data_IF_062007116816
#
_entry.id   IF_062007116816
#
_cell.length_a   1.000
_cell.length_b   1.000
_cell.length_c   1.000
_cell.angle_alpha   90.00
_cell.angle_beta   90.00
_cell.angle_gamma   90.00
#
_symmetry.space_group_name_H-M   'P 1'
#
loop_
_entity.id
_entity.type
_entity.pdbx_description
1 polymer ?
#
# COMPACT_ATOMS: atom_id res chain seq x y z
N UNK A 1 -17.91 -32.35 54.02
CA UNK A 1 -17.25 -31.30 54.37
C UNK A 1 -16.20 -32.13 55.06
N UNK A 2 -14.40 -31.47 54.47
CA UNK A 2 -13.19 -32.11 55.22
C UNK A 2 -12.55 -33.05 54.07
N UNK A 3 -11.64 -32.31 54.00
CA UNK A 3 -10.03 -32.47 53.28
C UNK A 3 -9.53 -33.86 52.16
N UNK A 4 -8.64 -33.53 51.86
CA UNK A 4 -7.26 -34.30 50.74
C UNK A 4 -7.42 -33.38 49.59
N UNK A 5 -6.32 -33.28 49.38
CA UNK A 5 -4.52 -33.52 49.42
C UNK A 5 -3.76 -32.52 48.90
N UNK A 6 -3.04 -32.08 49.04
CA UNK A 6 -1.35 -31.58 48.61
C UNK A 6 -0.98 -31.99 47.62
N UNK A 7 -0.41 -31.49 46.33
CA UNK A 7 0.66 -32.15 45.52
C UNK A 7 0.33 -31.30 44.20
N UNK A 8 1.09 -30.07 43.91
CA UNK A 8 2.14 -30.48 42.57
C UNK A 8 2.96 -29.36 43.15
N UNK A 9 4.37 -29.88 43.35
CA UNK A 9 5.56 -29.54 43.33
C UNK A 9 6.23 -29.29 42.27
N UNK A 10 6.83 -28.85 41.19
CA UNK A 10 7.64 -28.11 40.36
C UNK A 10 8.02 -29.28 39.39
N UNK A 11 8.15 -28.58 38.08
CA UNK A 11 8.58 -28.91 37.07
C UNK A 11 9.46 -27.51 36.87
N UNK A 12 10.13 -27.36 37.18
CA UNK A 12 11.07 -25.97 37.04
C UNK A 12 11.30 -25.84 35.86
N UNK A 13 10.07 -24.38 35.78
CA UNK A 13 10.90 -23.28 34.50
C UNK A 13 11.90 -23.05 35.14
N UNK A 14 13.00 -22.93 33.93
CA UNK A 14 14.47 -22.57 33.88
C UNK A 14 13.94 -20.70 34.61
N UNK A 15 14.33 -20.17 35.47
CA UNK A 15 14.02 -18.76 35.72
C UNK A 15 14.92 -18.11 34.92
N UNK A 16 14.58 -17.28 33.72
CA UNK A 16 15.62 -16.57 32.42
C UNK A 16 16.17 -15.48 33.41
N UNK A 17 16.26 -15.86 35.03
CA UNK A 17 17.18 -14.74 35.00
C UNK A 17 18.67 -14.99 35.95
N UNK A 18 19.51 -16.31 35.36
CA UNK A 18 20.43 -16.62 35.09
C UNK A 18 20.88 -17.17 33.87
N UNK A 19 20.73 -16.87 32.73
CA UNK A 19 21.13 -16.53 31.46
C UNK A 19 21.24 -15.33 30.85
N UNK A 20 22.61 -14.64 30.96
CA UNK A 20 22.65 -13.19 30.31
C UNK A 20 22.54 -13.52 28.75
N UNK A 21 20.98 -13.34 28.02
CA UNK A 21 20.51 -13.61 27.34
C UNK A 21 20.25 -12.39 26.15
N UNK A 22 20.64 -11.92 24.84
CA UNK A 22 20.99 -11.22 24.36
C UNK A 22 19.76 -10.88 23.90
N UNK A 23 18.29 -11.61 24.04
CA UNK A 23 16.86 -11.27 23.21
C UNK A 23 15.77 -11.59 24.46
N UNK A 24 15.76 -10.95 25.78
CA UNK A 24 15.21 -11.36 26.75
C UNK A 24 13.73 -10.75 26.31
N UNK A 25 13.61 -9.38 25.34
CA UNK A 25 12.39 -8.63 25.16
C UNK A 25 11.72 -9.70 24.52
N UNK A 26 12.31 -10.03 23.56
CA UNK A 26 11.97 -10.81 21.87
C UNK A 26 11.36 -12.15 22.82
N UNK A 27 12.23 -12.28 24.14
CA UNK A 27 11.73 -13.90 24.83
C UNK A 27 10.09 -13.44 25.50
N UNK A 28 10.55 -12.41 26.28
CA UNK A 28 8.91 -12.10 26.77
C UNK A 28 7.38 -11.41 25.86
N UNK A 29 8.10 -11.34 24.83
CA UNK A 29 6.96 -11.15 24.05
C UNK A 29 6.44 -12.40 23.32
N UNK A 30 7.35 -13.44 23.39
CA UNK A 30 6.87 -14.46 22.96
C UNK A 30 6.62 -15.52 23.87
N UNK A 31 6.56 -15.25 25.30
CA UNK A 31 5.81 -16.02 25.97
C UNK A 31 4.61 -15.49 26.60
N UNK A 32 4.42 -14.32 26.20
CA UNK A 32 2.86 -12.76 26.70
C UNK A 32 2.19 -13.63 25.50
N UNK A 33 2.60 -13.80 24.42
CA UNK A 33 1.99 -14.20 23.32
C UNK A 33 1.21 -15.75 23.52
N UNK A 34 2.09 -16.51 23.84
CA UNK A 34 2.23 -18.19 23.85
C UNK A 34 0.55 -18.32 25.10
N UNK A 35 1.01 -17.58 26.00
CA UNK A 35 0.52 -17.49 27.04
C UNK A 35 -1.08 -17.26 26.77
N UNK A 36 -1.30 -15.92 26.12
CA UNK A 36 -2.86 -14.97 25.47
C UNK A 36 -3.06 -16.46 24.45
N UNK A 37 -2.79 -17.04 23.25
CA UNK A 37 -3.30 -18.52 22.73
C UNK A 37 -3.55 -19.69 23.77
N UNK A 38 -2.52 -19.70 24.74
CA UNK A 38 -2.73 -20.89 25.69
C UNK A 38 -4.20 -20.80 26.59
N UNK A 39 -4.43 -19.32 26.76
CA UNK A 39 -5.90 -19.21 27.49
C UNK A 39 -6.84 -19.40 26.85
N UNK A 40 -7.28 -18.32 25.51
CA UNK A 40 -7.97 -18.98 24.86
C UNK A 40 -8.16 -20.34 24.25
N UNK A 41 -7.02 -21.02 23.87
CA UNK A 41 -7.12 -22.23 23.47
C UNK A 41 -8.09 -23.25 24.59
N UNK A 42 -7.92 -22.38 25.80
CA UNK A 42 -8.11 -23.48 27.12
C UNK A 42 -9.78 -23.15 27.38
N UNK A 43 -10.19 -21.83 27.34
CA UNK A 43 -11.43 -21.51 27.27
C UNK A 43 -12.14 -21.62 26.41
N UNK A 44 -12.03 -22.60 25.27
CA UNK A 44 -12.71 -23.08 24.23
C UNK A 44 -12.62 -24.50 24.36
N UNK A 45 -12.23 -25.08 25.53
CA UNK A 45 -12.28 -26.62 25.31
C UNK A 45 -13.35 -27.08 26.50
N UNK A 46 -14.09 -28.45 25.99
CA UNK A 46 -15.10 -28.73 26.50
C UNK A 46 -14.79 -29.37 27.24
N UNK A 47 -13.26 -30.44 26.87
CA UNK A 47 -12.85 -31.74 27.93
C UNK A 47 -11.54 -31.91 27.77
N UNK A 48 -11.24 -32.40 28.73
CA UNK A 48 -9.98 -33.40 29.00
C UNK A 48 -9.18 -33.56 28.02
N UNK A 49 -9.36 -33.79 27.07
CA UNK A 49 -8.35 -34.19 26.20
C UNK A 49 -8.06 -32.94 25.11
N UNK A 50 -8.92 -32.04 24.75
CA UNK A 50 -8.62 -31.01 24.33
C UNK A 50 -7.71 -29.90 25.07
N UNK A 51 -7.99 -30.24 26.59
CA UNK A 51 -6.97 -29.21 26.92
C UNK A 51 -5.94 -29.87 27.37
N UNK A 52 -5.69 -30.83 27.12
CA UNK A 52 -4.02 -31.63 26.66
C UNK A 52 -3.37 -31.26 25.81
N UNK A 53 -4.42 -31.11 24.34
CA UNK A 53 -3.55 -30.64 23.55
C UNK A 53 -3.24 -29.26 23.71
N UNK A 54 -3.82 -28.43 23.80
CA UNK A 54 -3.79 -26.83 24.47
C UNK A 54 -2.01 -26.95 25.07
N UNK A 55 -2.23 -27.68 26.22
CA UNK A 55 -1.07 -27.62 26.83
C UNK A 55 0.30 -28.06 26.25
N UNK A 56 -0.09 -29.46 25.37
CA UNK A 56 1.06 -29.80 24.75
C UNK A 56 1.71 -28.96 23.24
N UNK A 57 0.40 -28.08 22.71
CA UNK A 57 0.64 -27.46 22.12
C UNK A 57 1.83 -26.08 22.21
N UNK A 58 1.14 -25.46 23.08
CA UNK A 58 1.81 -23.97 23.81
C UNK A 58 3.45 -24.88 24.10
N UNK A 59 3.56 -25.86 25.61
CA UNK A 59 5.19 -26.26 25.60
C UNK A 59 5.72 -26.04 24.23
N UNK A 60 5.25 -26.85 23.28
CA UNK A 60 5.90 -26.90 21.87
C UNK A 60 6.41 -25.76 21.54
N UNK A 61 5.33 -24.63 21.15
CA UNK A 61 5.23 -23.23 21.02
C UNK A 61 6.25 -22.56 21.63
N UNK A 62 6.59 -22.53 23.24
CA UNK A 62 7.48 -22.01 24.14
C UNK A 62 8.91 -22.38 23.83
N UNK A 63 9.06 -23.69 23.46
CA UNK A 63 10.89 -24.07 22.72
C UNK A 63 11.46 -23.23 21.67
N UNK A 64 10.33 -22.57 20.65
CA UNK A 64 10.89 -22.21 19.86
C UNK A 64 11.14 -20.26 20.01
N UNK A 65 10.46 -20.31 21.01
CA UNK A 65 10.85 -18.70 21.59
C UNK A 65 12.04 -18.37 21.49
N UNK A 66 12.42 -17.38 21.44
CA UNK A 66 13.95 -16.88 21.75
C UNK A 66 14.30 -17.10 22.95
N UNK A 67 16.14 -17.20 23.63
CA UNK A 67 16.76 -17.76 24.48
C UNK A 67 15.79 -19.46 24.87
N UNK A 68 14.73 -19.61 24.17
CA UNK A 68 14.58 -21.06 24.57
C UNK A 68 15.22 -22.61 23.86
N UNK A 69 14.90 -23.33 24.27
CA UNK A 69 15.99 -24.56 23.65
C UNK A 69 16.17 -24.58 22.14
N UNK A 70 14.75 -24.32 21.20
CA UNK A 70 15.33 -24.55 19.93
C UNK A 70 16.00 -22.76 19.51
N UNK A 71 16.17 -21.65 20.07
CA UNK A 71 16.80 -20.69 20.03
C UNK A 71 17.13 -20.01 21.32
N UNK A 72 18.48 -20.96 21.67
CA UNK A 72 19.37 -20.91 22.80
C UNK A 72 20.20 -19.21 23.05
N UNK A 73 20.72 -18.97 21.36
CA UNK A 73 21.74 -17.49 21.80
C UNK A 73 20.45 -16.39 21.30
N UNK A 74 18.82 -16.02 21.37
CA UNK A 74 18.35 -15.36 21.21
C UNK A 74 17.85 -15.40 19.77
N UNK A 75 18.00 -13.98 19.19
CA UNK A 75 17.55 -13.85 17.39
C UNK A 75 18.82 -13.90 16.87
N UNK A 76 20.53 -14.49 17.30
CA UNK A 76 20.89 -15.05 16.26
C UNK A 76 21.05 -16.42 15.72
N UNK A 77 20.77 -15.83 14.20
CA UNK A 77 20.38 -17.34 13.51
C UNK A 77 18.96 -18.09 14.33
N UNK A 78 17.87 -17.73 14.88
CA UNK A 78 17.09 -18.09 15.18
C UNK A 78 15.51 -17.51 13.69
N UNK A 79 14.96 -18.85 13.54
CA UNK A 79 13.79 -18.54 13.00
C UNK A 79 12.37 -17.97 13.70
N UNK A 80 12.66 -17.88 14.90
CA UNK A 80 11.27 -17.63 15.82
C UNK A 80 10.96 -16.01 15.26
N UNK A 81 9.73 -16.47 14.78
CA UNK A 81 8.93 -14.91 14.55
C UNK A 81 8.97 -13.57 15.44
N UNK A 82 9.51 -13.82 16.73
CA UNK A 82 9.61 -13.08 17.84
C UNK A 82 11.32 -12.53 17.37
N UNK A 83 12.21 -12.63 16.67
CA UNK A 83 13.37 -12.20 15.93
C UNK A 83 12.99 -11.73 14.71
N UNK A 84 12.30 -11.11 14.48
CA UNK A 84 12.00 -9.86 13.10
C UNK A 84 11.03 -8.62 13.38
N UNK A 85 10.95 -8.34 14.55
CA UNK A 85 10.00 -7.45 14.43
C UNK A 85 10.47 -7.10 16.47
N UNK A 86 10.68 -5.64 16.83
CA UNK A 86 11.18 -5.30 18.46
C UNK A 86 12.05 -5.58 18.71
N UNK A 87 13.06 -5.93 18.41
CA UNK A 87 14.32 -6.60 19.32
C UNK A 87 15.12 -4.98 19.94
N UNK A 88 15.47 -4.03 18.50
CA UNK A 88 15.31 -2.29 19.14
C UNK A 88 14.81 -1.69 18.18
N UNK A 89 13.86 -1.73 18.60
CA UNK A 89 12.86 -0.76 18.14
C UNK A 89 13.61 0.67 17.45
N UNK A 90 14.45 1.07 18.06
CA UNK A 90 15.04 2.27 17.67
C UNK A 90 15.76 2.26 16.30
N UNK A 91 16.14 1.08 16.37
CA UNK A 91 16.81 0.69 15.19
C UNK A 91 16.46 -0.31 13.99
N UNK A 92 15.50 -1.05 14.20
CA UNK A 92 14.82 -1.99 13.90
C UNK A 92 13.28 -1.67 13.26
N UNK A 93 12.58 -1.16 13.52
CA UNK A 93 10.95 -0.56 13.43
C UNK A 93 11.15 0.65 12.92
N UNK A 94 10.86 1.31 11.90
CA UNK A 94 10.83 1.89 11.40
C UNK A 94 9.59 2.80 11.57
N UNK A 95 8.16 1.90 11.84
CA UNK A 95 7.13 2.65 12.17
C UNK A 95 6.69 3.03 13.41
N UNK A 96 7.62 2.18 14.49
CA UNK A 96 8.13 2.70 15.93
C UNK A 96 9.09 4.34 15.78
N UNK A 97 10.01 4.35 15.01
CA UNK A 97 10.32 5.92 14.67
C UNK A 97 9.64 6.31 14.17
N UNK A 98 8.84 6.42 13.41
CA UNK A 98 7.56 7.92 12.77
C UNK A 98 7.16 7.87 14.01
N UNK A 99 6.34 7.01 14.61
CA UNK A 99 5.61 7.28 15.67
C UNK A 99 6.08 8.30 17.16
N UNK A 100 7.41 7.54 17.30
CA UNK A 100 8.10 8.26 18.43
C UNK A 100 8.42 9.75 17.64
N UNK A 101 8.80 10.38 16.50
CA UNK A 101 9.00 11.32 16.19
C UNK A 101 7.67 12.44 15.88
N UNK A 102 6.52 11.67 15.66
CA UNK A 102 5.18 12.22 15.52
C UNK A 102 4.57 12.78 17.39
N UNK A 103 5.19 11.95 18.12
CA UNK A 103 4.75 11.84 19.52
C UNK A 103 5.49 13.48 20.24
N UNK A 104 6.87 13.13 19.64
CA UNK A 104 7.74 13.95 20.10
C UNK A 104 7.57 15.67 19.58
N UNK A 105 7.29 15.65 18.00
CA UNK A 105 6.39 17.08 17.93
C UNK A 105 5.13 17.65 18.51
N UNK A 106 4.41 16.32 18.59
CA UNK A 106 3.00 16.77 19.43
C UNK A 106 3.64 17.38 20.36
N UNK A 107 4.96 16.61 21.50
CA UNK A 107 5.31 16.93 22.92
C UNK A 107 5.75 18.94 22.79
N UNK A 108 6.86 18.95 21.60
CA UNK A 108 7.40 20.25 21.25
C UNK A 108 5.98 21.15 21.43
N UNK A 109 4.97 20.92 19.99
CA UNK A 109 4.06 21.87 20.44
C UNK A 109 3.45 22.23 21.30
N UNK A 110 3.04 20.90 22.30
CA UNK A 110 2.38 21.28 23.99
C UNK A 110 3.08 22.32 24.49
N UNK A 111 4.27 22.12 24.96
CA UNK A 111 5.34 22.93 25.43
C UNK A 111 5.59 24.53 25.33
N UNK A 112 5.73 24.45 24.18
CA UNK A 112 5.39 25.43 23.43
C UNK A 112 4.27 26.58 24.10
N UNK A 113 2.67 25.72 24.03
CA UNK A 113 1.42 26.50 24.22
C UNK A 113 1.83 26.29 26.09
N UNK A 114 2.44 25.73 27.09
CA UNK A 114 2.15 25.69 28.58
C UNK A 114 3.15 27.19 29.11
N UNK A 115 3.83 27.83 28.91
CA UNK A 115 4.57 29.20 28.78
C UNK A 115 5.70 28.19 30.36
N UNK A 116 5.08 29.11 31.35
CA UNK A 116 6.12 28.37 32.74
C UNK A 116 5.14 27.71 33.54
N UNK A 117 4.12 27.01 32.83
CA UNK A 117 3.14 26.25 33.93
C UNK A 117 3.67 24.71 33.97
N UNK A 118 4.33 24.62 35.03
CA UNK A 118 4.54 23.59 35.60
C UNK A 118 3.48 22.39 35.80
N UNK A 119 2.12 22.59 35.71
CA UNK A 119 1.19 21.47 35.62
C UNK A 119 0.49 21.49 33.72
N UNK A 120 1.39 22.12 33.29
CA UNK A 120 0.70 22.42 31.85
C UNK A 120 2.42 21.29 31.41
N UNK A 121 3.04 21.40 31.61
CA UNK A 121 4.42 20.39 31.07
C UNK A 121 4.35 19.42 31.61
N UNK A 122 3.54 18.81 33.29
CA UNK A 122 3.94 17.43 33.40
C UNK A 122 2.68 16.99 32.85
N UNK A 123 1.50 17.69 32.39
CA UNK A 123 0.11 16.92 31.32
C UNK A 123 0.79 16.54 29.98
N UNK A 124 1.63 17.59 29.71
CA UNK A 124 2.28 16.95 28.10
C UNK A 124 3.21 16.24 27.94
N UNK A 125 4.03 16.22 29.41
CA UNK A 125 5.21 14.58 29.38
C UNK A 125 4.15 13.63 29.39
N UNK A 126 2.86 13.87 30.77
CA UNK A 126 2.29 12.20 30.73
C UNK A 126 1.63 11.56 29.49
N UNK A 127 1.01 12.96 28.89
CA UNK A 127 0.36 13.02 27.53
C UNK A 127 1.00 11.82 26.24
N UNK A 128 2.33 12.54 26.52
CA UNK A 128 3.49 11.90 25.31
C UNK A 128 4.11 10.31 25.74
N UNK A 129 4.35 10.44 27.33
CA UNK A 129 4.48 8.83 27.57
C UNK A 129 3.56 7.66 27.41
N UNK A 130 1.91 8.30 27.62
CA UNK A 130 0.91 7.47 27.01
C UNK A 130 0.30 7.14 25.77
N UNK A 131 0.94 8.33 24.91
CA UNK A 131 1.01 7.96 23.87
C UNK A 131 1.63 7.07 22.92
N UNK A 132 3.04 6.99 23.63
CA UNK A 132 4.21 6.15 23.62
C UNK A 132 3.90 4.61 23.57
N UNK A 133 2.78 4.37 24.78
CA UNK A 133 2.20 3.30 24.95
C UNK A 133 2.13 2.39 23.12
N UNK A 134 0.63 3.47 22.50
CA UNK A 134 0.77 3.12 21.44
C UNK A 134 1.29 2.92 20.05
N UNK A 135 2.64 2.97 20.19
CA UNK A 135 3.68 2.75 19.34
C UNK A 135 3.87 1.10 19.05
N UNK A 136 4.05 1.13 17.69
CA UNK A 136 4.47 -0.32 17.24
C UNK A 136 5.75 -0.44 18.27
N UNK A 137 5.86 -1.97 18.86
CA UNK A 137 7.00 -2.37 19.36
C UNK A 137 6.92 -1.92 21.19
N UNK A 138 5.79 -0.96 21.39
CA UNK A 138 5.19 -0.94 22.80
C UNK A 138 3.91 -1.40 23.47
N UNK A 139 3.64 -1.07 24.67
CA UNK A 139 3.00 -2.12 25.38
C UNK A 139 1.79 -2.64 24.91
N UNK A 140 0.97 -1.62 24.27
CA UNK A 140 -0.35 -1.55 23.39
C UNK A 140 -0.28 -2.68 21.84
N UNK A 141 1.03 -2.63 21.42
CA UNK A 141 1.54 -2.77 20.13
C UNK A 141 3.01 -3.77 20.16
N UNK A 142 2.94 -5.12 21.28
CA UNK A 142 4.01 -5.71 21.58
C UNK A 142 5.18 -6.04 20.28
N UNK A 143 4.40 -6.95 19.39
CA UNK A 143 4.42 -7.15 18.75
C UNK A 143 4.86 -7.01 17.25
N UNK A 144 4.57 -5.04 16.69
CA UNK A 144 5.15 -4.18 15.95
C UNK A 144 3.76 -4.54 15.06
N UNK A 145 4.07 -3.46 13.65
CA UNK A 145 3.12 -3.74 13.14
C UNK A 145 3.21 -5.01 12.26
N UNK A 146 1.93 -5.53 11.67
CA UNK A 146 0.45 -4.76 11.82
C UNK A 146 -0.08 -5.41 13.49
N UNK A 147 -0.76 -4.73 14.00
CA UNK A 147 -1.68 -4.66 15.33
C UNK A 147 -2.96 -4.09 15.25
N UNK A 148 -3.95 -5.05 15.66
CA UNK A 148 -5.66 -4.23 14.97
C UNK A 148 -5.80 -3.11 16.18
N UNK A 149 -4.82 -2.98 17.59
CA UNK A 149 -5.11 -2.28 18.69
C UNK A 149 -4.23 -0.79 18.33
N UNK A 150 -3.84 -0.81 17.35
CA UNK A 150 -2.96 0.33 17.07
C UNK A 150 -3.14 1.20 15.88
N UNK A 151 -4.20 2.25 16.15
CA UNK A 151 -4.17 3.72 15.12
C UNK A 151 -2.62 4.20 14.70
N UNK A 152 -1.78 3.72 15.02
CA UNK A 152 -0.38 4.28 14.87
C UNK A 152 0.60 3.31 13.82
N UNK A 153 -0.15 2.45 13.39
CA UNK A 153 0.39 1.45 12.22
C UNK A 153 0.24 2.26 10.64
N UNK A 154 1.11 2.57 10.27
CA UNK A 154 1.33 3.19 8.74
C UNK A 154 1.73 1.99 8.43
N UNK A 155 0.62 2.81 6.56
CA UNK A 155 0.66 1.85 5.63
C UNK A 155 1.42 2.79 4.79
N UNK A 156 2.39 2.47 4.09
CA UNK A 156 3.31 3.27 2.82
C UNK A 156 3.03 2.76 1.64
N UNK A 157 3.37 3.91 0.90
CA UNK A 157 3.06 3.97 -0.66
C UNK A 157 4.07 4.28 -0.86
N UNK A 158 4.74 3.68 -1.88
CA UNK A 158 5.67 3.40 -2.86
C UNK A 158 5.57 4.02 -4.09
N UNK A 159 6.28 5.50 -4.46
CA UNK A 159 6.00 6.53 -5.75
C UNK A 159 7.07 6.15 -6.67
N UNK A 160 7.28 5.52 -8.08
CA UNK A 160 8.17 6.03 -8.62
C UNK A 160 7.98 6.63 -9.93
N UNK A 161 8.66 6.91 -11.12
CA UNK A 161 8.14 7.57 -12.29
C UNK A 161 9.66 8.50 -12.54
N UNK A 162 10.16 7.93 -14.33
CA UNK A 162 10.81 8.54 -14.66
C UNK A 162 10.60 9.62 -16.18
N UNK A 163 11.21 10.54 -16.68
CA UNK A 163 11.36 11.19 -18.15
C UNK A 163 12.93 11.18 -18.64
N UNK A 164 12.75 10.63 -19.51
CA UNK A 164 14.84 11.14 -19.51
C UNK A 164 15.53 10.31 -18.34
N UNK A 165 15.96 11.14 -17.69
CA UNK A 165 17.55 11.31 -16.76
C UNK A 165 16.69 11.35 -15.65
N UNK A 166 15.72 12.37 -15.30
CA UNK A 166 15.13 12.51 -14.13
C UNK A 166 14.03 11.30 -13.57
N UNK A 167 14.46 11.03 -12.23
CA UNK A 167 13.93 10.12 -11.45
C UNK A 167 13.03 10.63 -10.25
N UNK A 168 12.03 10.36 -10.04
CA UNK A 168 11.13 10.61 -8.28
C UNK A 168 11.45 8.90 -8.04
N UNK A 169 11.50 8.87 -7.32
CA UNK A 169 11.64 7.95 -6.24
C UNK A 169 11.68 8.02 -4.79
N UNK A 170 10.49 7.77 -4.11
CA UNK A 170 9.84 7.89 -2.67
C UNK A 170 8.96 7.62 -2.20
N UNK A 171 9.08 7.44 -0.83
CA UNK A 171 8.04 6.18 0.24
C UNK A 171 7.36 7.61 0.72
N UNK A 172 5.70 7.22 0.56
CA UNK A 172 5.18 8.25 1.78
C UNK A 172 4.77 7.28 2.54
N UNK A 173 4.42 8.17 3.83
CA UNK A 173 3.48 7.02 4.74
C UNK A 173 1.87 7.61 4.20
N UNK A 174 0.74 6.83 5.25
CA UNK A 174 -0.16 7.10 4.61
C UNK A 174 -0.61 8.30 5.27
N UNK A 175 -0.38 8.27 6.56
CA UNK A 175 -0.40 10.06 7.37
C UNK A 175 0.68 11.07 6.51
N UNK A 176 1.18 11.03 5.63
CA UNK A 176 1.44 11.50 4.87
C UNK A 176 2.93 12.49 5.87
N UNK A 177 3.54 12.77 6.88
CA UNK A 177 4.22 12.90 8.13
C UNK A 177 5.91 12.04 7.49
N UNK A 178 5.03 10.76 6.78
CA UNK A 178 6.49 10.26 6.58
C UNK A 178 6.81 10.67 4.97
N UNK A 179 8.39 10.73 4.63
CA UNK A 179 8.60 10.99 3.57
C UNK A 179 9.84 10.69 3.62
N UNK A 180 10.50 9.46 2.83
CA UNK A 180 11.68 8.89 2.24
C UNK A 180 12.09 8.57 0.62
N UNK A 181 13.56 9.42 0.49
CA UNK A 181 14.08 8.90 -0.81
C UNK A 181 14.13 7.24 -0.48
N UNK A 182 13.59 6.95 -1.78
CA UNK A 182 14.38 5.09 -2.23
C UNK A 182 14.88 5.10 -3.55
N UNK A 183 15.82 4.03 -3.81
CA UNK A 183 16.04 3.87 -4.82
C UNK A 183 15.99 2.22 -5.26
N UNK A 184 15.50 2.49 -6.85
CA UNK A 184 14.84 1.12 -7.12
C UNK A 184 15.61 0.77 -8.40
N UNK A 185 16.21 0.31 -8.93
CA UNK A 185 17.35 0.16 -10.10
C UNK A 185 16.27 -0.20 -11.60
N UNK A 186 16.86 0.43 -12.16
CA UNK A 186 15.77 0.33 -13.28
C UNK A 186 17.14 0.05 -14.55
N UNK A 187 16.68 -0.96 -15.54
CA UNK A 187 17.88 -0.98 -16.81
C UNK A 187 18.06 0.35 -17.42
N UNK A 188 19.24 0.25 -17.87
CA UNK A 188 19.75 1.79 -18.61
C UNK A 188 19.04 1.99 -19.62
N UNK A 189 18.47 3.28 -19.75
CA UNK A 189 17.99 3.52 -21.02
C UNK A 189 18.56 3.28 -22.03
N UNK A 190 17.79 3.05 -23.11
CA UNK A 190 18.13 2.74 -24.65
C UNK A 190 18.29 4.31 -25.22
N UNK A 191 19.82 4.46 -25.91
CA UNK A 191 19.93 5.81 -26.52
C UNK A 191 19.01 6.22 -27.65
N UNK A 192 18.50 7.49 -26.72
CA UNK A 192 17.37 7.61 -27.41
C UNK A 192 16.03 7.49 -26.90
N UNK A 193 16.26 6.77 -25.66
CA UNK A 193 14.62 6.57 -25.47
C UNK A 193 14.43 7.15 -24.34
N UNK A 194 12.75 7.31 -23.93
CA UNK A 194 12.57 8.02 -22.15
C UNK A 194 13.03 6.95 -21.23
N UNK A 195 12.80 7.30 -20.26
CA UNK A 195 13.54 6.60 -19.11
C UNK A 195 12.68 4.83 -19.09
N UNK A 196 13.10 4.10 -18.06
CA UNK A 196 12.22 2.63 -18.30
C UNK A 196 11.22 2.53 -17.67
N UNK A 197 10.15 3.60 -17.11
CA UNK A 197 9.07 3.93 -16.07
C UNK A 197 8.22 4.14 -17.34
N UNK A 198 8.86 5.39 -17.98
CA UNK A 198 8.05 5.98 -18.75
C UNK A 198 7.05 5.67 -20.01
N UNK A 199 5.54 5.79 -19.43
CA UNK A 199 4.67 5.69 -20.09
C UNK A 199 4.35 3.70 -19.79
N UNK A 200 4.93 3.65 -19.17
CA UNK A 200 4.74 1.79 -18.60
C UNK A 200 3.22 2.09 -17.33
N UNK A 201 2.51 0.69 -17.89
CA UNK A 201 1.53 0.25 -17.22
C UNK A 201 2.12 -0.39 -16.11
N UNK A 202 1.26 -0.16 -15.24
CA UNK A 202 1.54 -1.39 -13.52
C UNK A 202 0.46 -2.17 -13.12
N UNK A 203 1.20 -2.94 -12.21
CA UNK A 203 -0.32 -3.49 -11.48
C UNK A 203 0.52 -5.05 -10.60
N UNK A 204 -0.36 -5.06 -9.13
CA UNK A 204 0.42 -5.75 -8.25
C UNK A 204 -0.53 -7.05 -8.97
N UNK A 205 0.09 -8.18 -8.93
CA UNK A 205 -0.61 -9.82 -9.19
C UNK A 205 0.04 -10.81 -8.44
N UNK A 206 -0.56 -11.49 -7.76
CA UNK A 206 -0.11 -12.18 -6.70
C UNK A 206 0.69 -12.06 -5.84
N UNK A 207 0.83 -11.02 -5.37
CA UNK A 207 1.62 -10.27 -4.62
C UNK A 207 3.21 -9.41 -5.08
N UNK A 208 3.10 -9.63 -6.38
CA UNK A 208 4.22 -9.46 -7.41
C UNK A 208 3.44 -7.91 -8.01
N UNK A 209 4.48 -6.90 -8.25
CA UNK A 209 4.53 -5.75 -9.12
C UNK A 209 5.22 -6.18 -10.09
N UNK A 210 4.41 -6.36 -11.44
CA UNK A 210 4.47 -6.50 -12.83
C UNK A 210 4.34 -4.47 -13.17
N UNK A 211 5.65 -4.59 -14.50
CA UNK A 211 5.86 -3.32 -15.44
C UNK A 211 5.19 -3.82 -16.81
N UNK A 212 4.38 -3.27 -17.57
CA UNK A 212 4.07 -3.71 -18.97
C UNK A 212 4.16 -2.51 -19.80
N UNK A 213 4.69 -2.61 -20.87
CA UNK A 213 4.92 -1.93 -22.07
C UNK A 213 6.05 -0.85 -21.58
N UNK A 214 5.58 0.43 -22.44
CA UNK A 214 6.00 1.77 -22.35
C UNK A 214 7.14 2.35 -23.08
N UNK A 215 6.96 3.26 -23.79
CA UNK A 215 8.11 3.71 -24.32
C UNK A 215 9.63 3.26 -24.75
N UNK A 216 10.14 2.47 -23.85
CA UNK A 216 11.50 1.43 -23.83
C UNK A 216 11.34 0.31 -24.51
N UNK A 217 9.94 -0.39 -24.23
CA UNK A 217 9.49 -1.36 -25.47
C UNK A 217 8.18 -1.93 -25.19
N UNK A 218 7.18 -1.34 -26.10
CA UNK A 218 6.22 -1.70 -25.61
C UNK A 218 5.46 -2.84 -25.50
N UNK A 219 6.29 -4.20 -25.72
CA UNK A 219 5.49 -5.62 -25.39
C UNK A 219 6.55 -6.25 -24.32
N UNK A 220 7.47 -5.23 -23.82
CA UNK A 220 7.87 -6.12 -22.08
C UNK A 220 7.23 -6.06 -21.03
N UNK A 221 7.32 -7.17 -20.66
CA UNK A 221 6.68 -7.66 -19.21
C UNK A 221 8.04 -7.40 -18.29
N UNK A 222 7.84 -6.96 -16.73
CA UNK A 222 8.89 -6.90 -16.15
C UNK A 222 8.45 -6.97 -14.64
N UNK A 223 9.25 -7.03 -13.77
CA UNK A 223 9.04 -7.50 -12.55
C UNK A 223 9.91 -6.84 -11.62
N UNK A 224 9.16 -6.44 -10.50
CA UNK A 224 10.45 -6.39 -9.11
C UNK A 224 10.73 -7.31 -8.58
N UNK A 225 11.90 -7.44 -8.36
CA UNK A 225 12.90 -8.71 -7.77
C UNK A 225 14.07 -8.04 -6.53
N UNK A 226 13.15 -7.85 -5.40
CA UNK A 226 14.16 -7.05 -4.50
C UNK A 226 13.82 -5.34 -4.76
N UNK A 227 14.86 -4.82 -4.89
CA UNK A 227 14.96 -3.33 -5.18
C UNK A 227 15.73 -2.90 -7.04
N UNK A 228 15.61 -4.35 -7.59
CA UNK A 228 15.62 -3.63 -9.09
C UNK A 228 14.47 -4.64 -10.20
N UNK A 229 14.79 -3.61 -11.15
CA UNK A 229 13.18 -4.09 -12.32
C UNK A 229 13.94 -4.96 -13.19
N UNK A 230 13.77 -6.21 -13.09
CA UNK A 230 14.22 -7.31 -14.07
C UNK A 230 13.03 -7.94 -15.37
N UNK A 231 13.46 -7.97 -16.54
CA UNK A 231 12.85 -8.21 -17.52
C UNK A 231 12.33 -9.62 -17.64
N UNK A 232 10.85 -9.59 -17.71
CA UNK A 232 10.21 -10.79 -17.60
C UNK A 232 10.23 -12.17 -19.06
N UNK A 233 10.29 -13.19 -18.88
CA UNK A 233 10.30 -14.10 -20.00
C UNK A 233 9.28 -13.48 -21.39
N UNK A 234 8.54 -13.57 -20.92
CA UNK A 234 7.38 -13.42 -21.66
C UNK A 234 6.68 -11.66 -21.89
N UNK A 235 7.02 -11.88 -23.06
CA UNK A 235 6.55 -10.55 -23.95
C UNK A 235 5.01 -10.07 -24.30
N UNK A 236 4.61 -9.18 -24.21
CA UNK A 236 2.89 -9.10 -24.66
C UNK A 236 2.85 -9.21 -25.75
N UNK A 237 1.36 -10.08 -25.82
CA UNK A 237 0.82 -10.21 -27.74
C UNK A 237 1.30 -8.47 -28.44
N UNK A 238 0.79 -7.81 -27.96
CA UNK A 238 0.56 -6.38 -28.55
C UNK A 238 1.20 -5.61 -27.73
N UNK A 239 1.82 -4.27 -28.70
CA UNK A 239 1.88 -3.23 -28.01
C UNK A 239 1.62 -2.50 -26.78
N UNK A 240 2.07 -1.96 -25.74
CA UNK A 240 1.18 -1.11 -24.81
C UNK A 240 1.91 0.05 -24.12
N UNK A 241 0.90 1.08 -23.81
CA UNK A 241 1.23 2.09 -23.24
C UNK A 241 0.78 2.65 -22.39
N UNK A 242 1.02 3.03 -20.92
CA UNK A 242 -0.40 3.62 -20.36
C UNK A 242 -0.58 5.50 -20.55
N UNK A 243 0.18 5.66 -21.81
CA UNK A 243 -0.47 7.16 -21.79
C UNK A 243 -1.73 7.08 -23.07
N UNK A 244 -1.78 6.16 -23.85
CA UNK A 244 -3.12 5.28 -24.59
C UNK A 244 -4.00 4.57 -23.74
N UNK A 245 -3.12 3.83 -23.06
CA UNK A 245 -4.41 2.31 -22.66
C UNK A 245 -4.13 2.75 -20.88
N UNK A 246 -4.56 1.51 -20.50
CA UNK A 246 -5.38 1.48 -19.14
C UNK A 246 -4.85 0.35 -18.40
N UNK A 247 -4.82 -0.19 -17.18
CA UNK A 247 -4.29 -1.31 -16.68
C UNK A 247 -5.43 -1.34 -15.25
N UNK A 248 -6.44 -2.67 -14.86
CA UNK A 248 -7.07 -3.32 -14.09
C UNK A 248 -6.73 -4.41 -13.50
N UNK A 249 -6.60 -4.92 -12.54
CA UNK A 249 -6.61 -6.36 -12.01
C UNK A 249 -7.62 -6.77 -11.36
N UNK A 250 -7.60 -7.94 -12.21
CA UNK A 250 -9.40 -8.68 -11.98
C UNK A 250 -8.85 -9.76 -10.31
N UNK A 251 -9.77 -10.01 -9.37
CA UNK A 251 -9.46 -10.79 -8.40
C UNK A 251 -7.80 -11.01 -8.36
N UNK A 252 -7.19 -10.39 -8.49
CA UNK A 252 -5.46 -10.53 -8.18
C UNK A 252 -4.91 -11.82 -8.69
N UNK A 253 -5.53 -12.02 -10.14
CA UNK A 253 -5.59 -13.20 -11.08
C UNK A 253 -5.13 -12.75 -12.34
N UNK A 254 -5.70 -12.12 -12.56
CA UNK A 254 -5.65 -11.47 -14.21
C UNK A 254 -5.76 -10.01 -14.31
N UNK A 255 -4.33 -9.33 -15.25
CA UNK A 255 -4.32 -7.79 -15.24
C UNK A 255 -4.87 -7.90 -16.80
N UNK A 256 -5.53 -6.96 -16.59
CA UNK A 256 -5.90 -6.35 -18.12
C UNK A 256 -5.47 -4.91 -18.65
N UNK A 257 -5.03 -5.36 -19.76
CA UNK A 257 -4.20 -4.43 -20.50
C UNK A 257 -5.16 -3.45 -21.78
N UNK A 258 -5.85 -2.34 -21.24
CA UNK A 258 -7.10 -2.84 -22.78
C UNK A 258 -6.62 -0.91 -23.19
N UNK A 259 -7.55 -1.20 -24.63
CA UNK A 259 -7.78 0.76 -25.14
C UNK A 259 -6.46 1.15 -25.76
N UNK A 260 -5.36 0.80 -25.62
CA UNK A 260 -3.84 1.56 -26.49
C UNK A 260 -4.44 1.90 -27.71
N UNK A 261 -3.76 2.80 -28.26
CA UNK A 261 -3.78 3.52 -29.47
C UNK A 261 -4.20 3.14 -30.86
N UNK A 262 -4.06 1.75 -30.92
CA UNK A 262 -4.91 0.95 -32.12
C UNK A 262 -4.79 -0.62 -32.09
N UNK A 263 -5.66 -1.53 -31.44
CA UNK A 263 -6.58 -1.07 -31.49
C UNK A 263 -7.40 -0.39 -30.10
N UNK A 264 -8.24 0.68 -30.20
CA UNK A 264 -8.38 1.37 -29.51
C UNK A 264 -9.76 0.61 -28.07
N UNK A 265 -10.22 -0.20 -28.92
CA UNK A 265 -11.86 -1.33 -28.24
C UNK A 265 -10.99 -2.59 -27.29
N UNK A 266 -10.16 -3.47 -27.46
CA UNK A 266 -9.30 -4.30 -27.15
C UNK A 266 -8.71 -4.06 -26.21
N UNK A 267 -8.89 -5.55 -25.18
CA UNK A 267 -7.72 -6.30 -23.93
C UNK A 267 -6.74 -6.80 -24.30
N UNK A 268 -5.81 -6.65 -23.84
CA UNK A 268 -5.16 -7.82 -23.47
C UNK A 268 -5.14 -8.45 -21.78
N UNK A 269 -4.80 -9.74 -21.63
CA UNK A 269 -4.62 -10.66 -20.57
C UNK A 269 -4.18 -11.02 -20.45
N UNK A 270 -3.44 -10.60 -19.12
CA UNK A 270 -1.90 -11.52 -18.41
C UNK A 270 -2.53 -11.81 -17.46
N UNK A 271 -2.11 -13.36 -16.68
CA UNK A 271 -2.99 -14.26 -16.03
C UNK A 271 -0.87 -14.56 -14.86
N UNK A 272 0.14 -13.50 -15.26
CA UNK A 272 1.43 -13.89 -14.55
C UNK A 272 2.20 -14.53 -15.09
N UNK A 273 2.10 -15.67 -16.27
CA UNK A 273 2.36 -16.02 -16.94
C UNK A 273 2.48 -16.02 -18.39
N UNK A 274 1.44 -15.68 -18.61
CA UNK A 274 1.13 -15.81 -19.98
C UNK A 274 0.05 -14.78 -20.61
N UNK A 275 0.02 -14.30 -22.15
CA UNK A 275 -1.07 -13.41 -22.44
C UNK A 275 -2.01 -14.44 -23.43
N UNK A 276 -3.09 -13.43 -23.38
CA UNK A 276 -4.28 -13.88 -24.31
C UNK A 276 -4.75 -12.61 -24.75
N UNK A 277 -5.69 -12.34 -25.96
CA UNK A 277 -6.31 -11.62 -26.70
C UNK A 277 -7.79 -11.75 -25.96
N UNK A 278 -8.46 -10.52 -25.18
CA UNK A 278 -9.39 -10.34 -24.60
C UNK A 278 -10.84 -10.48 -26.08
N UNK A 279 -11.25 -11.11 -26.59
CA UNK A 279 -12.15 -11.75 -27.84
C UNK A 279 -13.46 -10.48 -27.32
N UNK A 280 -14.04 -10.08 -26.77
CA UNK A 280 -14.58 -9.24 -26.22
C UNK A 280 -14.26 -7.48 -26.39
N UNK A 281 -15.19 -7.26 -27.48
CA UNK A 281 -14.60 -5.34 -27.96
C UNK A 281 -15.96 -4.55 -27.52
N UNK A 282 -15.13 -3.35 -26.85
CA UNK A 282 -16.28 -2.55 -26.08
C UNK A 282 -16.46 -1.74 -27.38
N UNK A 283 -17.75 -1.17 -26.81
CA UNK A 283 -18.58 -0.59 -28.05
C UNK A 283 -18.05 0.56 -28.86
N UNK A 284 -17.58 1.48 -27.90
CA UNK A 284 -16.46 2.58 -28.39
C UNK A 284 -15.19 2.36 -27.96
N UNK A 285 -14.34 3.27 -28.86
CA UNK A 285 -12.90 3.42 -28.29
C UNK A 285 -12.63 4.27 -27.00
N UNK A 286 -12.15 3.09 -25.79
CA UNK A 286 -11.84 4.23 -24.48
C UNK A 286 -10.49 4.46 -25.01
N UNK A 287 -9.44 5.48 -26.04
CA UNK A 287 -8.38 5.60 -26.08
C UNK A 287 -8.18 6.59 -24.65
N UNK A 288 -7.17 6.95 -24.18
CA UNK A 288 -6.58 8.01 -22.90
C UNK A 288 -7.74 7.97 -21.72
N UNK A 289 -8.82 6.54 -21.93
CA UNK A 289 -9.96 6.14 -20.59
C UNK A 289 -8.91 5.62 -19.59
N UNK A 290 -9.89 5.36 -18.41
CA UNK A 290 -9.51 4.48 -17.85
C UNK A 290 -10.03 3.39 -17.84
N UNK A 291 -9.96 2.20 -16.75
CA UNK A 291 -9.69 1.03 -16.53
C UNK A 291 -9.78 0.94 -15.17
N UNK A 292 -10.55 0.13 -14.83
CA UNK A 292 -10.75 0.04 -12.67
C UNK A 292 -11.85 -1.57 -12.80
N UNK A 293 -12.07 -1.85 -11.36
CA UNK A 293 -13.07 -2.89 -11.83
C UNK A 293 -14.32 -2.46 -10.55
N UNK A 294 -15.30 -3.02 -10.90
CA UNK A 294 -16.75 -2.50 -10.32
C UNK A 294 -17.35 -4.02 -9.84
N UNK A 295 -17.87 -4.32 -8.80
CA UNK A 295 -18.11 -5.33 -8.63
C UNK A 295 -17.60 -6.99 -9.87
N UNK A 296 -15.85 -6.67 -9.15
CA UNK A 296 -15.56 -7.64 -9.98
C UNK A 296 -15.35 -7.95 -11.17
N UNK A 297 -15.81 -6.76 -11.74
CA UNK A 297 -15.76 -6.62 -13.10
C UNK A 297 -15.13 -5.64 -13.66
N UNK A 298 -14.17 -5.69 -15.28
CA UNK A 298 -13.65 -4.74 -15.87
C UNK A 298 -14.60 -3.41 -16.03
N UNK A 299 -14.59 -2.09 -15.79
CA UNK A 299 -15.12 -0.99 -15.92
C UNK A 299 -14.44 0.35 -16.85
N UNK A 300 -14.42 0.27 -17.91
CA UNK A 300 -14.37 1.25 -18.76
C UNK A 300 -14.73 2.55 -18.46
N UNK A 301 -14.14 4.02 -18.46
CA UNK A 301 -14.45 5.01 -18.38
C UNK A 301 -14.12 5.92 -18.64
N UNK A 302 -14.69 7.20 -19.68
CA UNK A 302 -14.18 8.25 -20.36
C UNK A 302 -13.63 7.49 -21.88
N UNK A 303 -13.06 8.93 -22.58
CA UNK A 303 -12.10 8.36 -24.01
C UNK A 303 -11.99 10.01 -24.31
N UNK A 304 -10.66 10.08 -24.82
CA UNK A 304 -10.74 11.17 -26.11
C UNK A 304 -11.34 11.02 -27.31
N UNK A 305 -12.54 11.61 -26.86
CA UNK A 305 -13.02 11.82 -27.76
C UNK A 305 -14.43 12.55 -27.54
N UNK A 306 -14.52 13.78 -27.92
CA UNK A 306 -15.73 14.91 -27.79
C UNK A 306 -17.32 14.30 -28.02
N UNK A 307 -17.44 12.99 -28.45
CA UNK A 307 -18.31 12.39 -28.36
C UNK A 307 -18.89 10.97 -27.28
N UNK A 308 -17.38 10.61 -27.22
CA UNK A 308 -17.75 9.24 -26.33
C UNK A 308 -16.82 9.22 -24.84
N UNK A 309 -16.28 10.54 -24.80
CA UNK A 309 -15.65 11.07 -23.63
C UNK A 309 -16.34 10.66 -21.96
N UNK A 310 -17.34 10.81 -22.54
CA UNK A 310 -18.41 10.36 -21.32
C UNK A 310 -19.23 9.20 -20.98
N UNK A 311 -18.46 8.25 -22.16
CA UNK A 311 -19.14 7.19 -21.99
C UNK A 311 -18.88 5.64 -21.29
N UNK A 312 -19.33 4.91 -20.70
CA UNK A 312 -19.01 3.86 -19.60
C UNK A 312 -19.64 2.54 -19.85
N UNK A 313 -18.47 1.91 -19.23
CA UNK A 313 -19.13 -0.20 -20.17
C UNK A 313 -18.53 -0.84 -19.04
N UNK A 314 -19.09 -1.40 -19.02
CA UNK A 314 -18.66 -2.90 -18.08
C UNK A 314 -18.77 -4.06 -18.84
N UNK A 315 -17.40 -4.94 -18.48
CA UNK A 315 -17.34 -6.31 -19.25
C UNK A 315 -18.17 -6.91 -18.67
N UNK A 316 -19.44 -7.35 -19.07
CA UNK A 316 -19.98 -8.62 -19.16
C UNK A 316 -19.41 -9.86 -19.28
N UNK A 317 -20.86 -10.67 -19.02
CA UNK A 317 -20.61 -12.40 -19.44
C UNK A 317 -20.08 -12.64 -20.86
N UNK A 318 -21.34 -11.56 -21.47
CA UNK A 318 -20.83 -11.60 -23.27
C UNK A 318 -20.49 -10.86 -23.79
N UNK A 319 -20.70 -9.62 -23.66
CA UNK A 319 -19.99 -8.58 -24.20
C UNK A 319 -19.60 -7.09 -23.32
N UNK A 320 -19.11 -6.14 -23.39
CA UNK A 320 -19.05 -4.82 -23.05
C UNK A 320 -20.50 -4.25 -23.13
N UNK A 321 -21.17 -3.84 -22.12
CA UNK A 321 -22.38 -3.52 -21.51
C UNK A 321 -22.04 -1.64 -21.55
N UNK A 322 -22.67 -0.88 -22.26
CA UNK A 322 -23.19 0.41 -21.70
C UNK A 322 -24.29 0.57 -20.50
N UNK A 323 -23.12 1.51 -19.46
CA UNK A 323 -23.70 1.57 -18.35
C UNK A 323 -24.21 3.54 -18.08
N UNK A 324 -24.63 3.88 -17.45
CA UNK A 324 -24.91 5.37 -17.15
C UNK A 324 -23.15 6.36 -17.56
N UNK A 325 -23.51 7.43 -18.51
CA UNK A 325 -22.71 7.82 -18.80
C UNK A 325 -21.65 8.64 -17.91
N UNK A 326 -20.95 9.08 -17.86
CA UNK A 326 -20.12 9.71 -16.87
C UNK A 326 -20.87 11.34 -16.96
N UNK A 327 -21.14 12.11 -15.86
CA UNK A 327 -21.07 13.43 -16.11
C UNK A 327 -20.74 14.39 -16.98
N UNK A 328 -19.23 14.15 -16.39
CA UNK A 328 -18.56 15.07 -17.72
C UNK A 328 -17.92 14.14 -18.52
N UNK A 329 -17.92 14.94 -19.94
CA UNK A 329 -17.51 14.16 -21.01
C UNK A 329 -15.13 14.82 -21.17
N UNK A 330 -14.48 13.51 -20.44
CA UNK A 330 -13.41 13.87 -20.33
C UNK A 330 -12.36 12.56 -20.95
N UNK A 331 -11.10 12.61 -20.42
CA UNK A 331 -10.41 11.51 -20.42
C UNK A 331 -8.61 11.75 -19.67
N UNK A 332 -8.12 10.77 -19.70
CA UNK A 332 -7.10 10.98 -18.74
C UNK A 332 -7.44 11.14 -17.11
N UNK A 333 -8.47 10.34 -16.81
CA UNK A 333 -8.71 10.88 -15.35
C UNK A 333 -8.41 9.49 -14.46
N UNK A 334 -7.91 9.16 -13.21
CA UNK A 334 -7.66 8.14 -12.58
C UNK A 334 -8.72 7.39 -11.77
N UNK A 335 -8.39 6.19 -11.92
CA UNK A 335 -9.62 5.87 -11.07
C UNK A 335 -9.84 4.75 -10.06
N UNK A 336 -10.33 4.46 -9.03
CA UNK A 336 -9.88 3.82 -7.67
C UNK A 336 -11.03 3.27 -7.66
N UNK A 337 -10.70 1.16 -7.26
CA UNK A 337 -12.06 0.56 -6.85
C UNK A 337 -12.12 1.20 -5.31
N UNK A 338 -13.18 0.96 -4.08
CA UNK A 338 -13.42 1.48 -3.15
C UNK A 338 -14.75 0.54 -2.94
N UNK A 339 -15.40 0.30 -1.49
CA UNK A 339 -16.11 -0.29 -1.18
C UNK A 339 -17.59 -0.12 -1.85
N UNK A 340 -17.99 0.96 -1.69
CA UNK A 340 -18.87 1.52 -2.54
C UNK A 340 -19.11 1.29 -4.14
N UNK A 341 -18.01 1.22 -4.52
CA UNK A 341 -18.00 1.22 -5.90
C UNK A 341 -16.57 1.62 -6.59
N UNK A 342 -16.87 3.03 -7.78
CA UNK A 342 -15.39 2.75 -8.22
C UNK A 342 -15.14 4.75 -8.05
N UNK A 343 -14.42 5.41 -7.60
CA UNK A 343 -13.78 6.83 -7.80
C UNK A 343 -13.35 7.05 -9.18
N UNK A 344 -13.97 8.36 -9.79
CA UNK A 344 -12.78 8.79 -11.01
C UNK A 344 -12.72 10.19 -10.38
N UNK A 345 -11.49 10.66 -10.65
CA UNK A 345 -10.04 11.31 -9.41
C UNK A 345 -9.96 12.52 -11.24
N UNK A 346 -10.14 13.49 -10.54
CA UNK A 346 -9.37 14.34 -11.61
C UNK A 346 -9.54 14.02 -13.50
N UNK A 347 -8.85 14.38 -13.98
CA UNK A 347 -8.76 14.20 -15.81
C UNK A 347 -8.78 15.51 -16.68
N UNK A 348 -9.18 15.75 -17.62
CA UNK A 348 -9.29 16.75 -18.46
C UNK A 348 -10.61 16.57 -19.03
N UNK A 349 -11.56 17.71 -19.25
CA UNK A 349 -12.70 18.08 -19.28
C UNK A 349 -12.31 18.35 -20.68
N UNK A 350 -13.31 18.29 -21.91
CA UNK A 350 -13.95 18.47 -23.28
C UNK A 350 -14.30 20.04 -22.72
N UNK A 351 -15.35 19.95 -22.09
CA UNK A 351 -16.24 21.22 -21.76
C UNK A 351 -15.73 22.41 -21.86
N UNK A 352 -14.64 22.71 -20.38
CA UNK A 352 -14.11 23.48 -20.17
C UNK A 352 -12.56 23.83 -20.79
N UNK A 353 -12.15 22.61 -21.63
CA UNK A 353 -10.70 22.33 -22.12
C UNK A 353 -9.52 22.60 -20.98
N UNK A 354 -10.14 22.15 -19.91
CA UNK A 354 -8.97 22.15 -18.95
C UNK A 354 -8.59 20.73 -17.78
N UNK A 355 -7.98 20.36 -17.40
CA UNK A 355 -7.38 19.67 -16.16
C UNK A 355 -8.98 19.69 -15.21
N UNK A 356 -9.11 18.90 -14.53
CA UNK A 356 -10.71 18.62 -13.44
C UNK A 356 -9.57 18.23 -12.17
N UNK A 357 -10.87 18.90 -11.31
CA UNK A 357 -10.81 18.11 -9.90
C UNK A 357 -11.77 18.06 -9.40
N UNK A 358 -13.00 17.91 -10.31
CA UNK A 358 -14.24 16.75 -9.29
C UNK A 358 -13.35 15.35 -9.63
N UNK A 359 -13.86 14.83 -8.00
CA UNK A 359 -14.37 13.40 -7.42
C UNK A 359 -15.85 12.91 -7.72
N UNK A 360 -15.98 12.17 -8.71
CA UNK A 360 -17.34 11.51 -8.79
C UNK A 360 -17.55 10.10 -8.08
N UNK A 361 -18.29 9.60 -7.65
CA UNK A 361 -18.50 8.07 -7.34
C UNK A 361 -19.40 7.37 -8.30
N UNK A 362 -19.36 6.34 -8.78
CA UNK A 362 -20.20 5.54 -9.69
C UNK A 362 -19.98 3.85 -8.63
N UNK A 363 -21.60 4.25 -8.62
CA UNK A 363 -22.17 3.35 -7.50
C UNK A 363 -23.95 2.99 -7.84
N UNK A 364 -24.43 1.88 -7.78
CA UNK A 364 -25.20 1.16 -7.97
C UNK A 364 -25.99 1.80 -9.33
N UNK A 365 -24.86 1.61 -10.11
CA UNK A 365 -24.79 2.33 -11.63
C UNK A 365 -25.27 4.06 -11.63
N UNK A 366 -24.74 4.38 -11.00
CA UNK A 366 -25.33 5.74 -10.84
C UNK A 366 -24.14 6.37 -10.33
N UNK A 367 -24.07 7.74 -11.17
CA UNK A 367 -22.51 8.65 -10.86
C UNK A 367 -23.68 9.80 -9.81
N UNK A 368 -22.50 9.82 -8.89
CA UNK A 368 -22.23 11.06 -8.11
C UNK A 368 -21.57 12.10 -7.63
N UNK A 369 -21.57 13.43 -7.89
CA UNK A 369 -20.64 14.44 -7.48
C UNK A 369 -20.08 14.23 -5.91
N UNK A 370 -19.03 13.45 -5.54
CA UNK A 370 -18.71 13.72 -3.88
C UNK A 370 -17.54 14.46 -3.63
N UNK A 371 -17.19 15.38 -4.55
CA UNK A 371 -15.88 16.46 -4.09
C UNK A 371 -15.01 17.01 -4.87
N UNK A 372 -14.01 17.13 -4.45
CA UNK A 372 -12.74 17.42 -5.30
C UNK A 372 -11.44 17.82 -4.90
N UNK A 373 -10.88 17.67 -5.54
CA UNK A 373 -9.16 18.00 -5.33
C UNK A 373 -8.59 19.40 -5.12
N UNK A 374 -7.64 19.36 -4.22
CA UNK A 374 -7.29 21.16 -4.18
C UNK A 374 -6.37 21.66 -5.55
N UNK A 375 -5.90 20.94 -6.28
CA UNK A 375 -5.28 21.00 -7.94
C UNK A 375 -5.79 20.15 -8.51
N UNK A 376 -6.27 20.75 -10.22
CA UNK A 376 -6.76 19.58 -11.20
C UNK A 376 -5.64 18.87 -11.58
N UNK A 377 -6.03 18.04 -12.07
CA UNK A 377 -4.86 17.00 -12.28
C UNK A 377 -4.96 15.76 -13.62
N UNK A 378 -4.66 15.44 -14.35
CA UNK A 378 -4.94 14.48 -14.88
C UNK A 378 -3.51 13.73 -15.64
N UNK A 379 -3.73 12.34 -16.14
CA UNK A 379 -2.71 11.42 -16.35
C UNK A 379 -2.17 11.19 -14.50
N UNK A 380 -3.19 11.52 -13.67
CA UNK A 380 -2.70 10.77 -12.45
C UNK A 380 -3.00 9.54 -12.07
N UNK A 381 -1.84 8.68 -11.30
CA UNK A 381 -2.42 7.09 -11.03
C UNK A 381 -3.02 7.39 -9.36
N UNK A 382 -4.20 6.80 -8.84
CA UNK A 382 -5.09 6.91 -8.11
C UNK A 382 -4.77 5.69 -7.13
N UNK A 383 -4.51 5.46 -5.73
CA UNK A 383 -4.27 4.56 -5.16
C UNK A 383 -5.12 4.63 -3.55
N UNK A 384 -5.84 3.38 -3.36
CA UNK A 384 -6.60 3.51 -2.36
C UNK A 384 -5.57 2.59 -1.23
N UNK A 385 -5.46 3.37 -0.44
CA UNK A 385 -4.62 2.82 1.23
C UNK A 385 -5.56 2.94 2.53
N UNK A 386 -5.99 1.85 2.70
CA UNK A 386 -7.61 1.58 3.05
C UNK A 386 -8.66 2.60 2.99
N UNK A 387 -8.94 3.55 3.58
CA UNK A 387 -9.77 4.55 3.39
C UNK A 387 -8.87 6.02 2.86
N UNK A 388 -7.63 5.83 2.70
CA UNK A 388 -7.10 7.13 2.38
C UNK A 388 -6.75 6.94 0.86
N UNK A 389 -6.99 7.95 0.14
CA UNK A 389 -7.15 8.01 -1.38
C UNK A 389 -5.89 9.02 -1.97
N UNK A 390 -5.18 8.20 -2.92
CA UNK A 390 -3.82 9.31 -2.90
C UNK A 390 -4.17 9.30 -4.56
N UNK A 391 -3.75 10.36 -5.17
CA UNK A 391 -4.06 11.07 -6.06
C UNK A 391 -2.45 11.59 -6.52
N UNK A 392 -1.89 10.90 -7.25
CA UNK A 392 -0.36 11.23 -7.87
C UNK A 392 -0.33 11.73 -8.84
N UNK A 393 0.08 13.35 -9.09
CA UNK A 393 0.46 13.60 -9.81
C UNK A 393 0.85 13.34 -11.30
N UNK A 394 0.46 13.38 -12.48
CA UNK A 394 0.67 13.05 -13.68
C UNK A 394 1.48 14.78 -14.73
N UNK A 395 0.09 14.76 -15.45
CA UNK A 395 0.69 15.76 -16.17
C UNK A 395 0.08 17.09 -16.11
N UNK A 396 0.21 17.83 -14.74
CA UNK A 396 -0.96 19.33 -14.93
C UNK A 396 0.31 19.69 -14.06
N UNK A 397 0.49 21.07 -14.13
CA UNK A 397 0.96 22.12 -13.43
C UNK A 397 0.68 22.55 -12.38
N UNK A 398 0.78 22.67 -10.86
CA UNK A 398 2.23 22.22 -10.46
C UNK A 398 2.94 21.23 -9.85
N UNK A 399 2.03 20.03 -11.04
CA UNK A 399 2.59 18.56 -10.36
C UNK A 399 2.52 18.19 -8.70
N UNK A 400 1.15 18.19 -8.12
CA UNK A 400 0.67 18.39 -6.85
C UNK A 400 0.24 16.85 -6.67
N UNK A 401 0.61 16.22 -5.89
CA UNK A 401 0.21 14.88 -5.31
C UNK A 401 -0.76 15.52 -4.42
N UNK A 402 -1.66 14.62 -3.96
CA UNK A 402 -2.77 14.99 -3.34
C UNK A 402 -3.11 13.61 -2.31
N UNK A 403 -3.79 13.57 -0.43
CA UNK A 403 -4.30 12.30 -0.52
C UNK A 403 -5.82 13.70 0.00
N UNK A 404 -6.36 12.45 0.35
CA UNK A 404 -7.80 12.45 0.75
C UNK A 404 -8.21 11.22 1.66
N UNK A 405 -9.53 11.66 2.12
CA UNK A 405 -9.93 10.67 3.61
C UNK A 405 -11.02 10.55 2.77
N UNK A 406 -11.82 9.11 2.05
CA UNK A 406 -12.90 8.68 1.51
C UNK A 406 -13.72 7.98 3.09
N UNK A 407 -14.78 8.44 3.33
CA UNK A 407 -15.66 7.79 4.46
C UNK A 407 -16.91 7.13 4.00
N UNK A 408 -17.18 7.03 2.82
CA UNK A 408 -18.01 6.04 1.59
C UNK A 408 -18.87 7.05 1.01
N UNK A 409 -18.99 8.34 1.56
CA UNK A 409 -19.80 9.26 0.86
C UNK A 409 -19.17 10.55 0.36
N UNK A 410 -18.21 11.03 0.96
CA UNK A 410 -17.92 12.23 0.03
C UNK A 410 -16.07 12.36 0.60
N UNK A 411 -15.53 13.19 -0.44
CA UNK A 411 -13.88 13.66 0.04
C UNK A 411 -14.17 14.41 1.54
N UNK A 412 -12.96 14.09 2.04
CA UNK A 412 -12.90 14.51 3.18
C UNK A 412 -11.30 15.11 3.77
N UNK A 413 -10.67 15.76 4.36
CA UNK A 413 -9.47 15.95 4.92
C UNK A 413 -8.22 15.78 4.08
N UNK A 414 -8.60 16.36 2.94
CA UNK A 414 -7.88 16.73 1.10
C UNK A 414 -6.66 17.86 1.82
N UNK A 415 -5.37 16.69 1.57
CA UNK A 415 -4.01 17.59 1.79
C UNK A 415 -2.84 17.14 0.24
N UNK A 416 -2.44 18.36 0.58
CA UNK A 416 -1.19 18.41 -0.38
C UNK A 416 0.25 17.11 0.10
N UNK A 417 0.86 15.92 -0.39
CA UNK A 417 1.32 15.42 -0.05
C UNK A 417 2.61 15.76 -0.60
N UNK A 418 2.93 15.87 -1.86
CA UNK A 418 3.73 16.35 -2.70
C UNK A 418 4.15 16.76 -3.98
N UNK A 419 4.73 17.93 -4.24
CA UNK A 419 4.65 18.41 -5.68
C UNK A 419 5.96 18.00 -6.10
N UNK A 420 5.92 17.20 -7.38
CA UNK A 420 7.56 17.00 -8.25
C UNK A 420 7.83 17.40 -9.01
N UNK A 421 7.59 18.52 -8.82
CA UNK A 421 7.87 19.47 -9.93
C UNK A 421 8.09 19.32 -11.25
N UNK A 422 7.50 18.59 -11.85
CA UNK A 422 7.89 17.81 -13.34
C UNK A 422 6.43 16.95 -13.77
N UNK A 423 6.85 17.00 -14.79
CA UNK A 423 5.34 16.03 -15.73
C UNK A 423 5.52 14.40 -15.72
N UNK A 424 5.40 13.50 -14.94
CA UNK A 424 4.95 12.12 -15.70
C UNK A 424 3.54 11.70 -16.29
N UNK A 425 3.51 10.81 -16.54
CA UNK A 425 2.84 9.72 -17.04
C UNK A 425 2.39 8.98 -15.96
N UNK A 426 1.25 8.44 -15.45
CA UNK A 426 0.64 8.15 -14.78
C UNK A 426 1.84 7.17 -13.87
N UNK A 427 2.18 7.66 -12.73
CA UNK A 427 3.60 7.04 -12.28
C UNK A 427 3.07 5.64 -11.30
N UNK A 428 4.45 5.17 -11.59
CA UNK A 428 3.96 3.60 -11.17
C UNK A 428 3.87 4.00 -9.51
N UNK A 429 2.87 2.97 -8.92
CA UNK A 429 2.19 3.14 -7.49
C UNK A 429 2.44 1.46 -6.81
N UNK A 430 2.48 1.44 -5.49
CA UNK A 430 2.33 0.24 -4.94
C UNK A 430 2.53 0.22 -3.52
N UNK A 431 1.74 -0.27 -2.60
CA UNK A 431 1.51 -0.26 -0.95
C UNK A 431 3.37 -1.27 -0.80
N UNK A 432 4.27 -0.22 -0.27
CA UNK A 432 5.42 -1.41 0.33
C UNK A 432 5.83 -1.25 1.55
N UNK A 433 6.39 -1.74 2.32
CA UNK A 433 7.36 -1.70 3.63
C UNK A 433 8.24 -0.66 4.05
N UNK A 434 8.12 0.02 4.60
CA UNK A 434 9.03 1.14 4.93
C UNK A 434 10.55 0.91 5.26
N UNK A 435 11.38 -0.15 5.59
CA UNK A 435 11.97 -0.57 5.31
C UNK A 435 12.82 -1.43 3.86
N UNK A 436 11.58 -1.27 3.14
CA UNK A 436 12.05 -1.87 1.70
C UNK A 436 12.54 -0.91 0.46
N UNK A 437 14.11 -1.28 0.38
CA UNK A 437 14.94 -0.73 -0.12
C UNK A 437 15.51 0.56 0.34
N UNK A 438 15.41 0.46 1.79
CA UNK A 438 15.89 1.68 2.63
C UNK A 438 17.91 2.19 2.37
N UNK A 439 18.54 0.81 1.96
CA UNK A 439 20.30 0.85 2.59
C UNK A 439 20.69 1.12 0.94
N UNK A 440 19.35 1.09 -0.34
CA UNK A 440 19.84 1.27 -1.71
C UNK A 440 20.12 2.69 -1.93
N UNK A 441 20.07 3.81 -0.66
CA UNK A 441 20.39 5.02 -0.96
C UNK A 441 21.61 5.09 -0.42
N UNK A 442 22.44 4.30 0.05
CA UNK A 442 23.55 5.18 0.45
C UNK A 442 24.90 5.25 -0.40
N UNK A 443 24.48 5.05 -1.90
CA UNK A 443 25.65 5.34 -3.21
C UNK A 443 24.78 5.84 -3.96
N UNK A 444 23.51 6.34 -4.02
CA UNK A 444 23.23 6.78 -5.20
C UNK A 444 21.86 8.07 -5.74
N UNK A 445 21.60 8.15 -3.66
CA UNK A 445 20.66 9.56 -3.60
C UNK A 445 21.52 10.89 -3.32
N UNK A 446 22.01 11.40 -4.41
CA UNK A 446 22.34 12.74 -4.34
C UNK A 446 21.12 13.55 -3.96
N UNK A 447 20.92 14.54 -2.86
CA UNK A 447 19.69 15.38 -2.79
C UNK A 447 20.14 16.81 -4.05
N UNK A 448 18.89 17.12 -3.68
CA UNK A 448 17.71 17.26 -4.72
C UNK A 448 18.05 19.01 -5.38
#
# INVERSE_FOLDING_TARGET
MRHISKHVAGLGFLNAQELDCPSSDAFDACQAFNSNVFEECMDACEDSRCQAICLETNMLAMEDCPCASNCPNGCDGCQSMFCGTCVDPEFDDVNYKVCVDKNSGDLDFCLKRCSNDVSCHRSCYNDFESNLEDCPCMKNCPSGCPCEDSSKCERYLQVISDLELDRVNYLIGSEGAFLDQRYYSTPEPRVGSNGYLYKAGHAMLKGQLYLFGGDYDFRRVSILNGCEFIDFEHKLLTNFDAYFGSVAVQNDAEVFLCFRNNPSKTCEVFDGRTSRIEKKESNVGHYRGALGIYENQPIAVGAWSATEGMKVEILGDSAWEFVQDHPETHYSTGVVTVPEGILSVGGYSYATNSAMKAVYLFSNLQWSHVGELNYATRYNTVFALGSKIFSIAGNENPYQSEKFVWDGESVTDNEMVMGHGRQFTRPVVWESEPGQCEDSCQNFCFAP
#
